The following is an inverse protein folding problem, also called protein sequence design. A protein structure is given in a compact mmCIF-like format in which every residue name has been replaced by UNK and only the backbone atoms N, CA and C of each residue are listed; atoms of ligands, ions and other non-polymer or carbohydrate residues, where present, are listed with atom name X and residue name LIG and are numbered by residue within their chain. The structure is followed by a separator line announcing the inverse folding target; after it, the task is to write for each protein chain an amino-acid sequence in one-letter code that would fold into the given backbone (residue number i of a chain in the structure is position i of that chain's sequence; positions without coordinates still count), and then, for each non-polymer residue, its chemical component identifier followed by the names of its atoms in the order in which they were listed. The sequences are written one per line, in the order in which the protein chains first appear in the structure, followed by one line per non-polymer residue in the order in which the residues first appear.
data_IF_055928556550
#
_entry.id   IF_055928556550
#
_cell.length_a   1.000
_cell.length_b   1.000
_cell.length_c   1.000
_cell.angle_alpha   90.00
_cell.angle_beta   90.00
_cell.angle_gamma   90.00
#
_symmetry.space_group_name_H-M   'P 1'
#
loop_
_entity.id
_entity.type
_entity.pdbx_description
1 polymer ?
#
# COMPACT_ATOMS: atom_id res chain seq x y z
N UNK A 1 -13.25 -20.06 8.87
CA UNK A 1 -11.65 -19.62 9.43
C UNK A 1 -11.83 -19.59 11.00
N UNK A 2 -10.27 -20.35 11.06
CA UNK A 2 -9.95 -20.48 12.71
C UNK A 2 -9.69 -19.40 13.44
N UNK A 3 -10.25 -19.33 14.45
CA UNK A 3 -9.72 -18.31 15.96
C UNK A 3 -8.30 -17.79 14.98
N UNK A 4 -7.12 -18.91 15.12
CA UNK A 4 -5.85 -18.40 15.20
C UNK A 4 -5.77 -17.79 13.75
N UNK A 5 -6.44 -18.08 12.71
CA UNK A 5 -6.17 -16.84 11.33
C UNK A 5 -6.53 -15.66 11.84
N UNK A 6 -7.66 -15.55 12.44
CA UNK A 6 -8.10 -14.07 13.18
C UNK A 6 -7.22 -13.11 13.75
N UNK A 7 -6.40 -13.95 14.99
CA UNK A 7 -5.30 -14.11 15.78
C UNK A 7 -4.11 -13.64 14.90
N UNK A 8 -3.88 -13.71 14.29
CA UNK A 8 -2.22 -13.46 13.38
C UNK A 8 -2.96 -12.77 11.92
N UNK A 9 -4.32 -11.98 11.88
CA UNK A 9 -4.66 -10.82 10.88
C UNK A 9 -4.53 -9.69 12.26
N UNK A 10 -4.88 -10.02 13.36
CA UNK A 10 -4.45 -8.80 14.67
C UNK A 10 -3.29 -8.67 14.99
N UNK A 11 -2.57 -9.56 14.88
CA UNK A 11 -0.54 -9.23 15.38
C UNK A 11 -0.35 -9.11 13.72
N UNK A 12 -0.48 -9.39 12.69
CA UNK A 12 0.38 -8.76 11.47
C UNK A 12 -0.19 -7.05 11.41
N UNK A 13 -1.47 -6.41 11.58
CA UNK A 13 -1.75 -5.26 11.57
C UNK A 13 -0.52 -4.65 12.67
N UNK A 14 -0.71 -4.97 13.45
CA UNK A 14 -0.38 -4.27 14.99
C UNK A 14 1.03 -4.45 14.32
N UNK A 15 1.98 -4.82 14.07
CA UNK A 15 2.84 -5.09 13.83
C UNK A 15 3.33 -3.98 12.64
N UNK A 16 2.51 -3.90 11.39
CA UNK A 16 2.33 -2.53 10.50
C UNK A 16 2.33 -1.53 11.07
N UNK A 17 0.82 -1.22 11.78
CA UNK A 17 0.75 -0.29 12.65
C UNK A 17 1.92 0.38 13.65
N UNK A 18 2.72 -0.43 14.47
CA UNK A 18 3.43 -0.45 15.43
C UNK A 18 5.09 -0.03 14.56
N UNK A 19 4.85 -0.19 13.21
CA UNK A 19 6.76 0.20 12.22
C UNK A 19 6.19 1.74 11.57
N UNK A 20 5.10 1.95 11.41
CA UNK A 20 4.00 3.17 11.43
C UNK A 20 4.58 4.16 12.24
N UNK A 21 4.26 4.16 13.28
CA UNK A 21 4.29 4.96 14.51
C UNK A 21 5.95 5.26 14.71
N UNK A 22 6.72 3.84 14.74
CA UNK A 22 8.47 4.04 14.94
C UNK A 22 8.82 4.92 13.89
N UNK A 23 8.40 4.48 12.76
CA UNK A 23 8.97 5.55 11.43
C UNK A 23 8.97 7.01 11.68
N UNK A 24 7.45 7.56 12.30
CA UNK A 24 6.76 8.75 12.27
C UNK A 24 7.67 8.94 13.34
N UNK A 25 7.75 8.56 14.31
CA UNK A 25 8.85 8.85 15.54
C UNK A 25 10.28 9.43 15.60
N UNK A 26 10.46 8.43 14.31
CA UNK A 26 12.06 8.52 14.35
C UNK A 26 12.61 10.03 12.90
N UNK A 27 11.14 10.30 12.29
CA UNK A 27 11.19 11.04 11.30
C UNK A 27 10.94 12.27 11.94
N UNK A 28 9.99 12.42 13.43
CA UNK A 28 10.36 13.85 13.93
C UNK A 28 11.51 13.91 14.49
N UNK A 29 12.68 13.28 15.02
CA UNK A 29 13.64 13.24 15.53
C UNK A 29 14.48 13.69 14.68
N UNK A 30 14.88 12.83 13.26
CA UNK A 30 15.58 13.39 12.10
C UNK A 30 15.49 15.03 11.40
N UNK A 31 13.81 15.50 11.87
CA UNK A 31 13.20 16.53 10.97
C UNK A 31 12.66 15.94 9.81
N UNK A 32 12.51 14.65 9.47
CA UNK A 32 11.32 14.04 8.14
C UNK A 32 9.97 13.76 8.60
N UNK A 33 9.61 14.60 9.60
CA UNK A 33 8.20 14.24 9.97
C UNK A 33 7.16 14.43 8.94
N UNK A 34 6.58 15.29 8.09
CA UNK A 34 6.31 16.11 6.93
C UNK A 34 6.46 14.85 6.06
N UNK A 35 7.58 14.58 5.70
CA UNK A 35 7.64 13.46 4.59
C UNK A 35 7.59 12.19 4.93
N UNK A 36 6.80 11.80 5.86
CA UNK A 36 6.78 10.37 6.51
C UNK A 36 5.04 10.15 6.68
N UNK A 37 4.75 11.36 6.68
CA UNK A 37 2.99 11.54 7.23
C UNK A 37 2.07 10.87 5.85
N UNK A 38 2.38 10.73 5.28
CA UNK A 38 1.11 10.20 4.31
C UNK A 38 1.74 9.71 2.70
N UNK A 39 0.85 9.30 2.03
CA UNK A 39 1.19 9.27 0.69
C UNK A 39 1.57 10.49 -0.31
N UNK A 40 2.58 10.09 -1.01
CA UNK A 40 2.55 11.65 -2.15
C UNK A 40 1.28 11.09 -3.18
N UNK A 41 0.72 12.03 -3.38
CA UNK A 41 -0.40 12.53 -4.25
C UNK A 41 0.06 12.90 -5.86
N UNK A 42 -0.38 12.47 -6.62
CA UNK A 42 0.32 12.42 -8.06
C UNK A 42 -1.30 12.32 -8.44
N UNK A 43 -1.37 13.75 -9.73
CA UNK A 43 -2.16 14.25 -10.55
C UNK A 43 -2.44 12.73 -11.75
N UNK A 44 -3.66 12.21 -11.65
CA UNK A 44 -3.41 10.88 -12.71
C UNK A 44 -3.94 11.40 -14.02
N UNK A 45 -3.69 12.82 -14.16
CA UNK A 45 -3.52 13.34 -15.54
C UNK A 45 -2.62 13.38 -16.40
N UNK A 46 -1.20 13.23 -15.82
CA UNK A 46 -0.04 13.08 -15.96
C UNK A 46 0.51 12.19 -16.24
N UNK A 47 0.28 11.42 -16.78
CA UNK A 47 0.70 9.91 -17.55
C UNK A 47 1.48 10.08 -18.64
N UNK A 48 2.89 9.14 -18.53
CA UNK A 48 3.41 8.88 -19.39
C UNK A 48 3.01 7.82 -20.26
N UNK A 49 2.87 8.47 -21.66
CA UNK A 49 2.07 7.47 -22.75
C UNK A 49 2.90 6.25 -23.48
N UNK A 50 4.04 6.37 -22.44
CA UNK A 50 5.20 4.80 -23.07
C UNK A 50 5.55 3.75 -22.49
N UNK A 51 5.07 3.67 -21.35
CA UNK A 51 4.84 2.34 -20.66
C UNK A 51 4.00 1.65 -20.88
N UNK A 52 4.64 0.36 -20.19
CA UNK A 52 3.90 -0.83 -20.77
C UNK A 52 1.76 -0.55 -20.09
N UNK A 53 0.93 -1.12 -21.04
CA UNK A 53 -0.18 -0.66 -20.31
C UNK A 53 -0.73 -2.40 -20.68
N UNK A 54 -1.79 -2.65 -19.56
CA UNK A 54 -2.61 -3.62 -19.38
C UNK A 54 -2.13 -4.28 -18.11
N UNK A 55 -2.56 -5.79 -17.74
CA UNK A 55 -2.08 -6.30 -16.42
C UNK A 55 -0.92 -7.05 -16.51
N UNK A 56 0.04 -6.54 -15.67
CA UNK A 56 1.28 -6.71 -15.40
C UNK A 56 1.84 -6.69 -14.62
N UNK A 57 3.26 -7.66 -14.02
CA UNK A 57 3.57 -7.63 -12.93
C UNK A 57 5.01 -6.62 -12.34
N UNK A 58 4.13 -5.80 -11.60
CA UNK A 58 5.36 -4.60 -10.98
C UNK A 58 5.77 -4.47 -9.46
N UNK A 59 7.28 -4.21 -9.76
CA UNK A 59 7.85 -4.44 -8.53
C UNK A 59 7.24 -3.47 -7.26
N UNK A 60 6.36 -3.85 -6.00
CA UNK A 60 5.89 -3.19 -4.67
C UNK A 60 7.08 -1.59 -4.74
N UNK A 61 7.79 -1.69 -4.74
CA UNK A 61 9.53 -0.89 -4.77
C UNK A 61 9.21 0.70 -5.63
N UNK A 62 8.70 0.24 -7.01
CA UNK A 62 7.99 1.00 -7.63
C UNK A 62 6.95 1.93 -7.25
N UNK A 63 6.28 1.56 -6.63
CA UNK A 63 4.61 2.13 -6.44
C UNK A 63 5.16 3.65 -4.83
N UNK A 64 4.93 4.82 -5.98
CA UNK A 64 5.34 5.62 -4.91
C UNK A 64 4.06 6.61 -4.09
N UNK A 65 2.76 6.49 -4.58
CA UNK A 65 2.18 7.00 -4.46
C UNK A 65 0.79 6.35 -5.07
N UNK A 66 -0.02 8.02 -4.75
CA UNK A 66 -1.70 7.37 -4.77
C UNK A 66 -2.46 8.91 -5.85
N UNK A 67 -3.20 8.24 -6.58
CA UNK A 67 -3.84 9.45 -7.21
C UNK A 67 -5.07 9.87 -6.54
N UNK A 68 -5.29 8.99 -5.11
CA UNK A 68 -6.79 9.35 -4.53
C UNK A 68 -6.37 10.39 -3.69
N UNK A 69 -6.26 11.74 -3.07
CA UNK A 69 -6.02 13.01 -2.09
C UNK A 69 -6.35 11.69 -0.66
N UNK A 70 -8.16 11.01 -0.85
CA UNK A 70 -8.85 10.74 0.77
C UNK A 70 -8.11 9.67 0.89
N UNK A 71 -7.18 8.57 0.20
CA UNK A 71 -6.35 7.61 0.77
C UNK A 71 -5.26 8.19 1.73
N UNK A 72 -4.33 9.23 0.69
CA UNK A 72 -3.04 9.47 1.44
C UNK A 72 -2.93 9.49 2.68
N UNK A 73 -3.78 10.30 3.64
CA UNK A 73 -3.41 9.86 4.95
C UNK A 73 -3.70 8.16 5.78
N UNK A 74 -4.40 7.49 5.05
CA UNK A 74 -4.66 6.10 5.55
C UNK A 74 -3.41 5.51 5.80
N UNK A 75 -2.19 5.80 5.23
CA UNK A 75 -1.03 5.17 5.14
C UNK A 75 0.26 6.63 5.44
N UNK A 76 1.58 5.75 5.83
CA UNK A 76 2.68 6.50 5.58
C UNK A 76 3.34 6.17 3.95
N UNK A 77 4.15 6.89 3.84
CA UNK A 77 5.01 6.81 2.52
C UNK A 77 5.66 5.44 2.04
N UNK A 78 5.68 4.68 2.90
CA UNK A 78 5.78 3.36 2.73
C UNK A 78 4.70 2.06 2.88
N UNK A 79 3.40 2.66 2.50
CA UNK A 79 2.41 2.35 2.78
C UNK A 79 1.84 1.63 4.12
N UNK A 80 2.60 1.98 5.47
CA UNK A 80 1.98 1.32 6.64
C UNK A 80 0.81 1.93 6.80
N UNK A 81 0.16 1.13 7.63
CA UNK A 81 -1.18 1.17 7.65
C UNK A 81 -1.51 1.97 9.03
N UNK A 82 -2.50 3.22 8.99
CA UNK A 82 -2.81 3.75 9.91
C UNK A 82 -4.30 2.83 11.06
N UNK A 83 -4.67 3.14 12.03
CA UNK A 83 -5.45 2.95 13.04
C UNK A 83 -6.59 2.67 11.78
N UNK A 84 -7.11 3.80 11.62
CA UNK A 84 -8.38 3.92 10.34
C UNK A 84 -8.75 2.51 9.56
N UNK A 85 -7.66 2.25 8.96
CA UNK A 85 -7.71 1.44 7.86
C UNK A 85 -7.82 -0.45 8.63
N UNK A 86 -7.59 -0.72 9.76
CA UNK A 86 -7.78 -1.93 10.35
C UNK A 86 -9.08 -2.48 9.83
N UNK A 87 -9.97 -2.19 9.64
CA UNK A 87 -10.72 -3.26 9.62
C UNK A 87 -10.36 -4.05 8.07
N UNK A 88 -10.77 -3.17 7.50
CA UNK A 88 -10.22 -3.44 5.38
C UNK A 88 -9.15 -4.24 5.78
N UNK A 89 -8.00 -3.38 6.36
CA UNK A 89 -6.52 -4.47 6.21
C UNK A 89 -6.71 -5.75 6.67
N UNK A 90 -7.13 -6.00 7.39
CA UNK A 90 -7.30 -7.03 7.92
C UNK A 90 -8.46 -7.94 7.07
N UNK A 91 -8.98 -7.14 6.64
CA UNK A 91 -9.94 -8.51 5.86
C UNK A 91 -9.17 -8.86 4.77
N UNK A 92 -8.28 -8.10 3.81
CA UNK A 92 -7.18 -8.46 2.75
C UNK A 92 -6.43 -8.98 2.82
N UNK A 93 -5.52 -9.30 4.08
CA UNK A 93 -4.75 -10.50 4.73
C UNK A 93 -5.34 -11.08 4.98
N UNK A 94 -6.50 -11.22 5.58
CA UNK A 94 -7.12 -12.98 6.22
C UNK A 94 -7.32 -13.49 4.29
N UNK A 95 -7.77 -13.00 3.62
CA UNK A 95 -8.06 -13.24 1.83
C UNK A 95 -7.12 -13.77 1.50
N UNK A 96 -5.88 -13.03 1.70
CA UNK A 96 -4.41 -13.33 0.97
C UNK A 96 -4.08 -15.05 2.05
N UNK A 97 -3.68 -14.69 3.04
CA UNK A 97 -3.60 -16.33 4.06
C UNK A 97 -4.94 -17.60 3.63
N UNK A 98 -6.00 -16.97 3.09
CA UNK A 98 -6.81 -18.46 2.77
C UNK A 98 -6.76 -18.45 0.89
N UNK A 99 -5.22 -17.82 0.89
CA UNK A 99 -5.17 -18.26 -1.24
C UNK A 99 -6.70 -17.80 -1.83
N UNK A 100 -7.17 -16.57 -1.18
CA UNK A 100 -8.22 -15.90 -2.55
C UNK A 100 -7.10 -15.34 -3.07
N UNK A 101 -7.46 -15.26 -4.63
CA UNK A 101 -6.79 -14.86 -6.02
C UNK A 101 -7.80 -13.08 -5.52
N UNK A 102 -6.63 -12.37 -5.51
CA UNK A 102 -6.89 -10.90 -5.17
C UNK A 102 -7.46 -10.02 -7.07
N UNK A 103 -8.25 -9.48 -7.42
CA UNK A 103 -8.04 -8.30 -8.34
C UNK A 103 -7.01 -7.72 -8.83
N UNK A 104 -6.42 -7.73 -9.81
CA UNK A 104 -5.35 -6.97 -10.13
C UNK A 104 -6.02 -5.22 -9.16
N UNK A 105 -4.56 -5.05 -8.80
CA UNK A 105 -4.63 -3.42 -7.97
C UNK A 105 -4.63 -2.59 -9.57
N UNK A 106 -5.19 -1.33 -9.85
CA UNK A 106 -5.22 -0.31 -10.69
C UNK A 106 -4.09 0.90 -10.26
N UNK A 107 -3.63 1.18 -11.50
CA UNK A 107 -2.14 2.02 -11.55
C UNK A 107 -2.09 2.96 -12.60
N UNK A 108 -1.87 3.74 -12.38
CA UNK A 108 -0.86 4.94 -13.39
C UNK A 108 0.38 5.15 -13.73
N UNK A 109 1.43 5.19 -14.34
CA UNK A 109 2.22 5.37 -14.20
C UNK A 109 2.87 6.73 -14.47
N UNK A 110 3.60 7.14 -13.26
CA UNK A 110 4.10 8.56 -12.87
C UNK A 110 5.67 8.24 -13.34
N UNK A 111 6.13 9.50 -14.30
CA UNK A 111 7.63 8.90 -14.55
C UNK A 111 8.10 7.31 -14.51
N UNK A 112 8.87 6.78 -13.60
CA UNK A 112 9.72 5.75 -13.47
C UNK A 112 9.06 4.52 -12.64
N UNK A 113 7.94 5.45 -12.33
CA UNK A 113 7.18 5.16 -11.05
C UNK A 113 5.87 4.91 -11.27
N UNK A 114 5.13 4.15 -10.12
CA UNK A 114 3.01 4.08 -10.10
C UNK A 114 2.73 4.80 -9.06
N UNK A 115 1.62 5.26 -9.46
CA UNK A 115 0.41 5.58 -8.65
C UNK A 115 -0.64 5.11 -8.56
N UNK A 116 -0.99 4.90 -7.05
CA UNK A 116 -2.66 3.48 -7.15
C UNK A 116 -3.88 4.46 -7.48
N UNK A 117 -4.77 4.25 -7.74
CA UNK A 117 -5.65 4.47 -8.46
C UNK A 117 -6.86 3.81 -6.86
N UNK A 118 -6.66 2.55 -7.17
CA UNK A 118 -7.91 1.28 -6.35
C UNK A 118 -6.35 0.28 -6.31
N UNK A 119 -6.48 -0.09 -4.87
CA UNK A 119 -5.73 -1.14 -4.27
C UNK A 119 -4.70 -1.02 -3.13
N UNK A 120 -5.18 0.34 -2.40
CA UNK A 120 -4.58 0.71 -1.41
C UNK A 120 -3.86 -0.23 -0.31
N UNK A 121 -5.09 -1.39 -0.05
CA UNK A 121 -5.00 -1.48 1.34
C UNK A 121 -4.24 -2.87 0.95
N UNK A 122 -4.25 -3.22 -0.09
CA UNK A 122 -3.61 -4.43 -1.27
C UNK A 122 -2.27 -4.18 -1.05
N UNK A 123 -1.48 -3.61 -2.06
CA UNK A 123 -0.71 -2.91 -1.39
C UNK A 123 0.40 -2.90 -0.44
N UNK A 124 -0.46 -2.40 0.86
CA UNK A 124 0.05 -2.06 2.27
C UNK A 124 0.46 -3.67 2.52
N UNK A 125 -0.53 -4.69 2.26
CA UNK A 125 -0.53 -6.34 3.06
C UNK A 125 0.55 -6.79 2.29
N UNK A 126 0.59 -6.59 1.18
CA UNK A 126 1.59 -6.89 0.50
C UNK A 126 3.29 -6.65 0.59
N UNK A 127 3.06 -5.38 0.99
CA UNK A 127 4.48 -5.03 1.56
C UNK A 127 4.66 -5.78 2.93
N UNK A 128 3.48 -5.30 3.71
CA UNK A 128 3.67 -6.59 4.86
C UNK A 128 4.29 -7.82 5.45
N UNK A 129 3.82 -8.39 4.15
CA UNK A 129 3.67 -9.95 4.11
C UNK A 129 5.47 -10.31 3.77
N UNK A 130 6.15 -8.66 3.36
CA UNK A 130 7.41 -9.44 2.63
C UNK A 130 7.11 -9.51 0.72
N UNK A 131 6.21 -9.33 -0.12
CA UNK A 131 6.03 -9.50 -1.18
C UNK A 131 7.24 -8.32 -2.31
N UNK A 132 7.33 -8.87 -3.19
CA UNK A 132 8.23 -7.62 -3.68
C UNK A 132 7.70 -7.46 -5.04
N UNK A 133 6.67 -8.21 -5.39
CA UNK A 133 5.61 -7.34 -7.20
C UNK A 133 4.57 -7.73 -6.62
N UNK A 134 3.60 -7.40 -7.15
CA UNK A 134 1.88 -7.20 -6.83
C UNK A 134 1.60 -7.16 -8.94
N UNK A 135 0.54 -7.75 -8.61
CA UNK A 135 -0.58 -8.10 -10.19
C UNK A 135 -1.11 -6.51 -9.95
N UNK A 136 -0.75 -5.65 -11.15
CA UNK A 136 -1.56 -4.29 -11.32
C UNK A 136 -2.00 -4.06 -12.95
N UNK A 137 -3.08 -3.44 -12.98
CA UNK A 137 -3.71 -2.97 -14.13
C UNK A 137 -3.09 -1.67 -14.62
N UNK A 138 -2.59 -1.59 -15.44
CA UNK A 138 -1.80 -0.05 -15.62
C UNK A 138 -2.37 0.40 -16.81
N UNK A 139 -3.53 1.53 -16.47
CA UNK A 139 -3.80 2.38 -17.45
C UNK A 139 -3.36 3.46 -17.99
#
# INVERSE_FOLDING_TARGET
MSPWTRLEADHAFTAASRARRRAALLGRVRGLGRAMRGLPVYDGAVQRRSGRRGVIEIPLEAIAGTTEPNRAAQFDQYFRPTPLTRSRWERVWLAVQQGVTLPPISVVQVGDAYAIRDGHHRVSVAKARGALTITALVG
#
